data_IF_629583804458
#
_entry.id   IF_629583804458
#
_cell.length_a   1.000
_cell.length_b   1.000
_cell.length_c   1.000
_cell.angle_alpha   90.00
_cell.angle_beta   90.00
_cell.angle_gamma   90.00
#
_symmetry.space_group_name_H-M   'P 1'
#
loop_
_entity.id
_entity.type
_entity.pdbx_description
1 polymer ?
#
# COMPACT_ATOMS: atom_id res chain seq x y z
N UNK A 1 15.35 -7.94 -12.52
CA UNK A 1 13.81 -8.07 -12.52
C UNK A 1 13.24 -9.08 -11.48
N UNK A 2 12.65 -8.86 -10.71
CA UNK A 2 12.10 -10.08 -9.68
C UNK A 2 10.77 -9.92 -10.22
N UNK A 3 10.02 -10.73 -9.53
CA UNK A 3 8.54 -10.96 -10.07
C UNK A 3 7.92 -11.52 -8.72
N UNK A 4 7.35 -10.43 -7.76
CA UNK A 4 6.93 -10.42 -6.40
C UNK A 4 5.48 -10.72 -5.88
N UNK A 5 4.38 -10.38 -7.01
CA UNK A 5 2.96 -10.38 -6.82
C UNK A 5 2.49 -10.46 -7.84
N UNK A 6 1.38 -11.89 -7.87
CA UNK A 6 0.27 -11.67 -9.25
C UNK A 6 -1.06 -11.16 -8.93
N UNK A 7 -1.40 -10.10 -9.83
CA UNK A 7 -2.77 -9.37 -9.49
C UNK A 7 -3.43 -9.34 -10.04
N UNK A 8 -3.79 -10.81 -10.85
CA UNK A 8 -4.85 -11.30 -11.66
C UNK A 8 -4.70 -10.89 -13.34
N UNK A 9 -5.78 -11.28 -13.92
CA UNK A 9 -5.24 -10.49 -15.38
C UNK A 9 -4.03 -10.48 -16.66
N UNK A 10 -3.42 -11.52 -16.16
CA UNK A 10 -1.90 -11.42 -16.32
C UNK A 10 -1.16 -9.85 -15.88
N UNK A 11 -2.03 -9.16 -15.11
CA UNK A 11 -0.85 -8.49 -14.13
C UNK A 11 -0.23 -8.38 -12.93
N UNK A 12 1.09 -8.29 -13.03
CA UNK A 12 2.25 -8.73 -11.55
C UNK A 12 3.04 -7.34 -11.26
N UNK A 13 3.30 -7.54 -10.30
CA UNK A 13 4.03 -7.01 -9.46
C UNK A 13 5.61 -7.45 -9.31
N UNK A 14 6.54 -6.51 -9.81
CA UNK A 14 7.94 -6.93 -10.03
C UNK A 14 8.88 -5.35 -9.26
N UNK A 15 9.46 -6.19 -8.51
CA UNK A 15 10.55 -5.09 -8.29
C UNK A 15 11.86 -5.04 -9.41
N UNK A 16 12.34 -3.78 -10.08
CA UNK A 16 13.63 -3.37 -10.85
C UNK A 16 14.51 -3.06 -9.77
N UNK A 17 15.78 -2.88 -10.49
CA UNK A 17 16.94 -2.41 -10.10
C UNK A 17 16.80 -0.95 -9.89
N UNK A 18 17.16 0.05 -9.08
CA UNK A 18 17.04 1.49 -8.81
C UNK A 18 18.15 2.28 -9.90
N UNK A 19 17.66 2.41 -11.58
CA UNK A 19 18.48 2.80 -12.12
C UNK A 19 17.45 4.16 -12.24
N UNK A 20 18.40 5.46 -12.77
CA UNK A 20 17.90 6.62 -13.11
C UNK A 20 16.86 6.72 -14.17
N UNK A 21 16.71 5.79 -15.25
CA UNK A 21 15.65 5.72 -16.36
C UNK A 21 15.57 3.55 -16.27
N UNK A 22 14.15 3.08 -16.61
CA UNK A 22 13.80 2.09 -16.45
C UNK A 22 13.93 1.78 -18.53
N UNK A 23 13.73 2.60 -19.09
CA UNK A 23 13.79 2.52 -20.82
C UNK A 23 14.86 1.21 -20.91
N UNK A 24 15.92 1.81 -20.97
CA UNK A 24 17.02 0.34 -21.30
C UNK A 24 16.23 -0.70 -20.86
N UNK A 25 16.00 -0.98 -19.44
CA UNK A 25 15.61 -2.20 -19.23
C UNK A 25 14.47 -2.85 -19.96
N UNK A 26 13.67 -1.87 -20.45
CA UNK A 26 12.08 -2.19 -20.70
C UNK A 26 12.33 -2.30 -22.61
N UNK A 27 13.40 -2.24 -22.94
CA UNK A 27 14.22 -2.26 -24.42
C UNK A 27 13.98 -3.79 -24.81
N UNK A 28 13.20 -4.36 -25.80
CA UNK A 28 13.04 -5.57 -26.24
C UNK A 28 11.72 -6.12 -25.87
N UNK A 29 10.87 -5.28 -24.67
CA UNK A 29 10.07 -6.33 -24.44
C UNK A 29 8.48 -5.64 -24.89
N UNK A 30 7.36 -6.01 -24.90
CA UNK A 30 6.07 -5.84 -25.04
C UNK A 30 5.31 -4.40 -24.11
N UNK A 31 5.94 -4.30 -23.39
CA UNK A 31 5.67 -2.76 -22.52
C UNK A 31 5.66 -1.80 -23.23
N UNK A 32 4.32 -1.62 -23.40
CA UNK A 32 4.00 0.02 -23.61
C UNK A 32 3.88 1.56 -22.94
N UNK A 33 3.73 1.27 -21.43
CA UNK A 33 3.33 2.65 -20.92
C UNK A 33 4.15 2.25 -19.21
N UNK A 34 4.73 2.57 -18.87
CA UNK A 34 4.97 3.03 -17.20
C UNK A 34 4.41 4.36 -16.60
N UNK A 35 3.60 3.80 -15.69
CA UNK A 35 3.33 5.54 -15.02
C UNK A 35 3.87 5.34 -13.36
N UNK A 36 3.50 6.11 -12.66
CA UNK A 36 3.36 6.41 -11.02
C UNK A 36 2.33 6.26 -10.94
N UNK A 37 1.47 5.39 -9.87
CA UNK A 37 0.34 5.17 -9.58
C UNK A 37 0.21 6.13 -8.20
N UNK A 38 -0.88 7.08 -8.04
CA UNK A 38 -0.58 8.38 -7.22
C UNK A 38 -1.33 7.53 -6.13
N UNK A 39 -0.66 7.86 -4.75
CA UNK A 39 -1.16 7.71 -3.39
C UNK A 39 -2.82 7.33 -3.06
N UNK A 40 -3.71 8.49 -3.70
CA UNK A 40 -4.66 8.64 -3.62
C UNK A 40 -5.78 7.37 -4.37
N UNK A 41 -4.97 7.14 -5.27
CA UNK A 41 -5.76 5.92 -6.70
C UNK A 41 -5.58 4.83 -5.84
N UNK A 42 -4.46 4.53 -4.80
CA UNK A 42 -4.77 3.46 -4.06
C UNK A 42 -5.34 3.11 -2.39
N UNK A 43 -6.24 4.61 -2.27
CA UNK A 43 -6.94 4.82 -1.39
C UNK A 43 -8.71 4.70 -1.46
N UNK A 44 -9.58 4.31 -0.69
CA UNK A 44 -11.11 4.10 -0.91
C UNK A 44 -11.61 5.44 -0.82
N UNK A 45 -12.58 5.96 -1.50
CA UNK A 45 -12.70 7.35 -1.29
C UNK A 45 -13.58 7.72 -0.26
N UNK A 46 -13.99 6.75 0.39
CA UNK A 46 -14.45 7.37 1.96
C UNK A 46 -13.35 7.74 2.82
N UNK A 47 -12.40 7.51 2.73
CA UNK A 47 -11.19 7.96 3.32
C UNK A 47 -10.58 9.62 2.69
N UNK A 48 -11.02 9.77 1.51
CA UNK A 48 -10.75 10.98 0.97
C UNK A 48 -11.95 12.37 0.80
N UNK A 49 -13.19 11.41 0.93
CA UNK A 49 -13.93 11.90 1.37
C UNK A 49 -14.19 12.39 2.91
N UNK A 50 -14.57 13.49 3.21
CA UNK A 50 -14.55 14.10 4.92
C UNK A 50 -15.80 12.86 6.02
N UNK A 51 -16.33 12.02 5.24
CA UNK A 51 -17.60 11.37 5.81
C UNK A 51 -16.80 10.01 5.95
N UNK A 52 -15.48 9.76 6.84
CA UNK A 52 -15.14 9.04 7.96
C UNK A 52 -16.47 8.69 8.80
N UNK A 53 -17.11 7.17 8.97
CA UNK A 53 -18.14 7.01 10.07
C UNK A 53 -17.13 6.85 11.60
N UNK A 54 -18.03 6.82 12.22
CA UNK A 54 -17.80 6.99 13.81
C UNK A 54 -16.82 5.22 14.22
N UNK A 55 -17.23 4.32 13.51
CA UNK A 55 -17.02 3.27 14.37
C UNK A 55 -15.03 2.77 13.73
N UNK A 56 -14.94 3.92 12.69
CA UNK A 56 -13.69 3.94 12.01
C UNK A 56 -12.69 5.05 12.31
N UNK A 57 -13.71 5.75 13.35
CA UNK A 57 -12.79 6.54 13.76
C UNK A 57 -11.90 6.65 15.33
N UNK A 58 -11.08 6.88 15.41
CA UNK A 58 -10.19 7.50 17.18
C UNK A 58 -10.06 8.45 16.89
N UNK A 59 -10.80 9.38 17.78
CA UNK A 59 -10.42 10.93 17.78
C UNK A 59 -10.18 11.65 16.68
N UNK A 60 -9.16 11.75 16.00
CA UNK A 60 -8.54 12.47 14.80
C UNK A 60 -7.88 11.45 14.14
N UNK A 61 -7.95 10.83 14.32
CA UNK A 61 -7.67 9.40 13.65
C UNK A 61 -8.44 8.60 12.54
N UNK A 62 -7.77 8.35 11.61
CA UNK A 62 -8.82 7.42 10.85
C UNK A 62 -8.33 5.83 10.76
N UNK A 63 -8.92 4.65 10.98
CA UNK A 63 -8.82 3.44 10.62
C UNK A 63 -9.14 2.74 9.62
N UNK A 64 -7.82 2.28 9.33
CA UNK A 64 -7.63 2.48 7.98
C UNK A 64 -6.91 0.44 8.16
N UNK A 65 -7.70 -0.69 6.96
CA UNK A 65 -6.88 -1.73 6.29
C UNK A 65 -5.66 -1.32 5.62
N UNK A 66 -4.46 -1.77 5.61
CA UNK A 66 -3.40 -1.32 4.37
C UNK A 66 -3.36 -2.62 3.89
N UNK A 67 -3.43 -3.57 2.48
CA UNK A 67 -2.87 -4.05 1.82
C UNK A 67 -1.41 -3.80 1.55
N UNK A 68 -0.79 -4.94 1.47
CA UNK A 68 0.98 -5.05 0.72
C UNK A 68 0.66 -6.17 -0.18
N UNK A 69 1.90 -6.06 -0.58
CA UNK A 69 2.56 -7.00 -2.20
C UNK A 69 3.19 -8.75 -1.46
N UNK A 70 2.71 -9.78 -1.64
CA UNK A 70 2.80 -11.24 -0.98
C UNK A 70 4.01 -11.62 -0.78
N UNK A 71 4.98 -11.37 -1.97
CA UNK A 71 6.69 -11.57 -1.81
C UNK A 71 7.38 -10.53 -0.46
N UNK A 72 6.22 -9.73 0.15
CA UNK A 72 7.19 -8.78 1.37
C UNK A 72 6.86 -9.91 2.92
N UNK A 73 8.17 -10.01 3.44
CA UNK A 73 8.55 -10.36 4.64
C UNK A 73 7.78 -8.98 5.76
N UNK A 74 6.92 -9.81 6.60
CA UNK A 74 6.45 -9.00 7.77
C UNK A 74 7.67 -8.42 8.64
N UNK A 75 8.57 -8.64 9.04
CA UNK A 75 9.61 -7.67 9.50
C UNK A 75 10.29 -6.87 8.62
N UNK A 76 10.45 -6.87 7.32
CA UNK A 76 10.52 -5.51 6.58
C UNK A 76 9.21 -4.48 6.64
N UNK A 77 8.44 -5.06 6.36
CA UNK A 77 7.24 -4.24 6.24
C UNK A 77 6.97 -3.60 8.02
N UNK A 78 7.33 -4.30 9.18
CA UNK A 78 7.07 -3.99 10.88
C UNK A 78 8.44 -2.51 10.44
N UNK A 79 9.42 -2.87 10.35
CA UNK A 79 10.44 -1.70 10.15
C UNK A 79 10.19 -0.70 9.23
N UNK A 80 9.64 -1.09 8.12
CA UNK A 80 9.45 0.48 7.15
C UNK A 80 8.22 1.36 7.93
N UNK A 81 7.63 0.80 8.78
CA UNK A 81 6.76 1.15 9.05
C UNK A 81 6.96 1.82 10.47
N UNK A 82 7.72 1.29 11.32
CA UNK A 82 8.98 2.08 12.17
C UNK A 82 9.72 2.96 11.67
N UNK A 83 10.58 3.03 10.50
CA UNK A 83 10.99 4.38 9.71
C UNK A 83 10.02 5.28 9.88
N UNK A 84 8.63 5.33 9.47
CA UNK A 84 7.75 6.13 8.72
C UNK A 84 7.16 6.35 9.73
N UNK A 85 7.37 6.65 11.02
CA UNK A 85 6.97 6.58 12.54
C UNK A 85 5.48 6.09 12.65
N UNK A 86 4.93 5.06 12.22
CA UNK A 86 3.89 3.96 12.53
C UNK A 86 3.71 3.27 13.47
N UNK A 87 3.38 3.54 14.23
CA UNK A 87 3.48 2.31 15.62
C UNK A 87 1.42 1.73 16.06
N UNK A 88 1.52 0.87 16.96
CA UNK A 88 0.04 0.08 16.76
C UNK A 88 -0.24 -0.54 15.65
N UNK A 89 0.76 -1.07 14.53
CA UNK A 89 -0.01 -2.08 13.40
C UNK A 89 -0.73 -3.36 14.00
N UNK A 90 -1.79 -4.02 13.93
CA UNK A 90 -2.29 -4.94 13.71
C UNK A 90 -1.90 -5.87 12.61
N UNK A 91 -1.54 -6.80 12.27
CA UNK A 91 -1.58 -7.66 11.35
C UNK A 91 -2.86 -8.43 11.23
N UNK A 92 -3.52 -8.76 10.07
CA UNK A 92 -4.95 -9.43 9.76
C UNK A 92 -4.43 -10.85 9.48
N UNK A 93 -4.13 -11.71 9.93
CA UNK A 93 -3.85 -12.58 9.93
C UNK A 93 -2.73 -13.17 9.00
N UNK A 94 -2.08 -14.11 9.29
CA UNK A 94 -0.58 -13.97 8.57
C UNK A 94 -0.99 -14.41 6.97
N UNK A 95 -1.78 -14.98 6.75
CA UNK A 95 -2.00 -15.40 5.14
C UNK A 95 -2.77 -13.79 4.28
N UNK A 96 -2.75 -13.01 4.82
CA UNK A 96 -4.03 -11.83 3.85
C UNK A 96 -3.33 -10.75 3.29
N UNK A 97 -1.81 -11.04 4.34
CA UNK A 97 -0.95 -9.68 3.33
C UNK A 97 -1.45 -8.07 3.65
N UNK A 98 -2.18 -8.28 5.13
CA UNK A 98 -3.04 -7.08 5.50
C UNK A 98 -2.56 -6.66 7.01
N UNK A 99 -2.75 -5.41 7.32
CA UNK A 99 -2.59 -4.70 8.71
C UNK A 99 -3.68 -3.63 8.78
N UNK A 100 -4.29 -3.36 9.93
CA UNK A 100 -4.75 -2.58 10.46
C UNK A 100 -3.99 -1.24 10.88
N UNK A 101 -4.35 -0.37 11.27
CA UNK A 101 -3.68 0.82 11.92
C UNK A 101 -5.05 1.95 12.07
N UNK A 102 -4.53 3.20 12.85
CA UNK A 102 -5.15 4.02 13.24
C UNK A 102 -4.39 5.38 12.68
N UNK A 103 -4.43 6.49 12.12
CA UNK A 103 -3.46 7.65 11.52
C UNK A 103 -4.14 8.62 11.19
N UNK A 104 -3.57 9.78 11.72
CA UNK A 104 -4.08 11.01 11.10
C UNK A 104 -4.33 11.07 9.33
N UNK A 105 -5.18 11.47 8.77
CA UNK A 105 -5.36 11.47 7.59
C UNK A 105 -4.35 11.61 6.49
N UNK A 106 -3.45 12.30 6.70
CA UNK A 106 -1.87 12.66 6.58
C UNK A 106 -1.20 11.64 6.41
N UNK A 107 -0.96 10.88 7.25
CA UNK A 107 0.04 9.80 7.48
C UNK A 107 -1.10 9.13 6.99
N UNK A 108 -1.79 8.44 5.96
CA UNK A 108 -2.28 7.63 5.13
C UNK A 108 -2.38 8.00 3.93
N UNK A 109 -1.85 9.27 3.46
CA UNK A 109 -1.71 9.23 2.30
C UNK A 109 -0.36 9.23 2.28
N UNK A 110 0.99 9.63 3.23
CA UNK A 110 2.07 9.11 3.51
C UNK A 110 2.33 7.76 3.10
N UNK A 111 1.49 7.28 4.12
CA UNK A 111 1.72 5.38 3.52
C UNK A 111 1.39 4.59 2.46
N UNK A 112 0.31 5.18 1.68
CA UNK A 112 -0.48 5.08 0.66
C UNK A 112 0.72 5.18 -0.82
N UNK A 113 1.67 6.20 -0.42
CA UNK A 113 2.53 6.66 -1.75
C UNK A 113 3.54 6.05 -1.13
N UNK A 114 3.92 4.80 -0.60
CA UNK A 114 4.80 3.73 -0.88
C UNK A 114 4.70 3.13 -1.44
N UNK A 115 5.46 2.54 -2.46
CA UNK A 115 5.70 1.20 -3.54
C UNK A 115 5.03 0.02 -3.09
N UNK A 116 5.00 -0.19 -2.19
CA UNK A 116 5.30 -2.04 -1.38
C UNK A 116 3.34 -2.12 -1.06
N UNK A 117 3.15 -0.50 -0.74
CA UNK A 117 1.28 -0.53 -0.54
C UNK A 117 0.72 -0.84 -1.86
N UNK A 118 0.01 -1.83 -1.71
CA UNK A 118 -1.33 -2.13 -2.73
C UNK A 118 -2.71 -1.23 -2.61
N UNK A 119 -3.10 -1.41 -1.33
CA UNK A 119 -4.03 -0.56 -1.32
C UNK A 119 -4.49 -0.20 0.09
N UNK A 120 -5.67 0.88 0.44
CA UNK A 120 -6.06 1.32 1.89
C UNK A 120 -7.17 1.54 2.11
N UNK A 121 -7.99 0.46 2.40
CA UNK A 121 -8.88 0.76 2.53
C UNK A 121 -10.11 0.98 3.99
N UNK A 122 -11.10 1.32 4.52
CA UNK A 122 -11.44 1.80 5.62
C UNK A 122 -11.40 0.50 6.58
N UNK A 123 -11.47 0.89 7.43
CA UNK A 123 -11.83 -0.40 8.88
C UNK A 123 -13.00 -0.88 8.54
N UNK A 124 -13.49 -2.23 8.32
CA UNK A 124 -14.66 -2.57 8.62
C UNK A 124 -15.62 -2.08 9.53
N UNK A 125 -17.09 -2.49 9.05
CA UNK A 125 -17.93 -2.48 10.71
C UNK A 125 -17.65 -3.39 11.52
N UNK A 126 -17.91 -3.80 12.65
CA UNK A 126 -17.21 -4.85 13.61
C UNK A 126 -19.20 -5.59 13.76
#
# INVERSE_FOLDING_TARGET
MQLDDYLGGNAYFASLPVAKSYRHLLKGTSVVSVFQLPAEAKCSWAIMDSSVPGYAKEGSRVGVVVGFFEGLEQDWIEKRLGELGIEGVHMVGESFHRFRVFLPREKVLELAAESWVKSVSMLPPP
#
